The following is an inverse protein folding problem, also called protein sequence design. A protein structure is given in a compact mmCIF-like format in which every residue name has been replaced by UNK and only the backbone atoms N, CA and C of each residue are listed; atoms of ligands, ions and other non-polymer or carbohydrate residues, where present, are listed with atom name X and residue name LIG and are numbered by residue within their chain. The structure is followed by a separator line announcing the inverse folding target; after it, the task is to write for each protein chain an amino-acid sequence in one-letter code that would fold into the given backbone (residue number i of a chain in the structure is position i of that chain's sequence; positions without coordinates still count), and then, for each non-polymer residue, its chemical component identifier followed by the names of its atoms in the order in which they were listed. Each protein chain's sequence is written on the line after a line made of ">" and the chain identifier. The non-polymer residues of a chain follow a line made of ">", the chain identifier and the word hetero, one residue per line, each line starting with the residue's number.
data_IF_825497488698
#
_entry.id   IF_825497488698
#
_cell.length_a   1.000
_cell.length_b   1.000
_cell.length_c   1.000
_cell.angle_alpha   90.00
_cell.angle_beta   90.00
_cell.angle_gamma   90.00
#
_symmetry.space_group_name_H-M   'P 1'
#
loop_
_entity.id
_entity.type
_entity.pdbx_description
1 polymer ?
#
# COMPACT_ATOMS: atom_id res chain seq x y z
N UNK A 1 29.35 -48.07 17.09
CA UNK A 1 28.79 -46.63 17.68
C UNK A 1 28.11 -46.90 19.01
N UNK A 2 27.96 -46.30 20.00
CA UNK A 2 27.33 -45.94 21.05
C UNK A 2 25.57 -46.20 20.89
N UNK A 3 24.72 -46.98 21.58
CA UNK A 3 22.91 -47.10 21.20
C UNK A 3 22.66 -45.62 21.28
N UNK A 4 23.14 -44.43 22.40
CA UNK A 4 22.94 -43.25 22.72
C UNK A 4 22.99 -42.19 21.27
N UNK A 5 24.53 -42.59 20.65
CA UNK A 5 24.76 -41.76 19.52
C UNK A 5 24.15 -41.91 18.25
N UNK A 6 23.51 -43.13 18.19
CA UNK A 6 22.34 -43.65 17.04
C UNK A 6 20.99 -43.15 17.38
N UNK A 7 20.22 -42.57 18.65
CA UNK A 7 19.39 -42.36 19.23
C UNK A 7 19.18 -41.35 18.45
N UNK A 8 20.62 -40.21 19.54
CA UNK A 8 20.28 -38.92 18.88
C UNK A 8 20.66 -38.49 17.25
N UNK A 9 21.21 -38.88 16.90
CA UNK A 9 21.15 -38.86 14.88
C UNK A 9 20.23 -39.41 14.47
N UNK A 10 19.44 -39.96 14.71
CA UNK A 10 18.06 -40.32 14.35
C UNK A 10 17.30 -39.58 14.75
N UNK A 11 17.11 -39.08 15.87
CA UNK A 11 16.31 -37.43 16.58
C UNK A 11 16.89 -36.56 15.67
N UNK A 12 17.97 -35.85 15.29
CA UNK A 12 18.24 -35.05 14.49
C UNK A 12 18.26 -35.02 13.34
N UNK A 13 18.22 -35.88 12.97
CA UNK A 13 17.83 -36.59 11.26
C UNK A 13 16.17 -36.30 10.97
N UNK A 14 15.45 -36.81 11.97
CA UNK A 14 14.01 -37.11 11.96
C UNK A 14 13.61 -35.22 11.78
N UNK A 15 14.04 -34.57 12.26
CA UNK A 15 13.97 -33.15 12.92
C UNK A 15 14.24 -32.51 12.21
N UNK A 16 15.37 -32.68 11.39
CA UNK A 16 15.90 -32.34 9.41
C UNK A 16 14.60 -32.30 8.74
N UNK A 17 14.14 -33.62 8.90
CA UNK A 17 13.06 -34.06 8.14
C UNK A 17 11.76 -33.21 7.89
N UNK A 18 11.33 -32.87 9.29
CA UNK A 18 10.00 -32.84 9.60
C UNK A 18 10.51 -31.26 9.19
N UNK A 19 11.61 -30.54 9.62
CA UNK A 19 11.76 -28.67 9.12
C UNK A 19 12.07 -28.63 7.46
N UNK A 20 12.06 -29.64 6.93
CA UNK A 20 12.46 -29.41 5.66
C UNK A 20 10.70 -29.74 4.83
N UNK A 21 10.08 -30.53 5.27
CA UNK A 21 8.49 -30.73 5.51
C UNK A 21 7.88 -29.54 5.53
N UNK A 22 7.83 -28.74 6.95
CA UNK A 22 7.32 -27.70 6.84
C UNK A 22 7.87 -26.49 6.08
N UNK A 23 8.97 -26.39 6.08
CA UNK A 23 9.34 -25.66 4.93
C UNK A 23 8.86 -25.60 3.74
N UNK A 24 8.17 -26.42 2.85
CA UNK A 24 7.39 -26.78 1.39
C UNK A 24 6.21 -26.80 1.92
N UNK A 25 5.34 -27.28 2.99
CA UNK A 25 4.19 -26.94 3.18
C UNK A 25 3.96 -25.39 3.39
N UNK A 26 4.71 -24.77 3.99
CA UNK A 26 4.43 -23.58 4.29
C UNK A 26 4.69 -22.50 2.90
N UNK A 27 5.69 -23.42 1.67
CA UNK A 27 6.44 -22.30 0.72
C UNK A 27 4.54 -22.60 -0.21
N UNK A 28 4.58 -23.93 -0.13
CA UNK A 28 3.44 -24.43 -1.11
C UNK A 28 1.39 -23.38 -0.14
N UNK A 29 1.53 -23.38 0.71
CA UNK A 29 0.82 -22.67 1.30
C UNK A 29 0.72 -21.09 0.96
N UNK A 30 2.16 -20.17 0.65
CA UNK A 30 1.58 -19.23 0.42
C UNK A 30 1.91 -18.91 -1.25
N UNK A 31 2.09 -20.37 -2.19
CA UNK A 31 1.62 -20.16 -3.34
C UNK A 31 0.39 -20.29 -3.78
N UNK A 32 -1.19 -21.20 -3.05
CA UNK A 32 -2.08 -21.18 -2.74
C UNK A 32 -3.01 -19.69 -2.43
N UNK A 33 -2.07 -19.23 -1.64
CA UNK A 33 -2.64 -17.58 -0.97
C UNK A 33 -2.20 -16.78 -2.50
N UNK A 34 -1.08 -16.68 -3.01
CA UNK A 34 -1.23 -15.75 -4.47
C UNK A 34 -2.24 -16.29 -5.36
N UNK A 35 -2.94 -17.04 -5.40
CA UNK A 35 -4.22 -18.08 -6.31
C UNK A 35 -5.51 -18.05 -6.01
N UNK A 36 -5.05 -17.80 -4.22
CA UNK A 36 -7.31 -17.55 -4.16
C UNK A 36 -8.14 -17.28 -4.25
N UNK A 37 -9.06 -17.30 -4.83
CA UNK A 37 -10.37 -16.77 -4.73
C UNK A 37 -10.48 -15.90 -3.58
N UNK A 38 -10.60 -14.67 -3.33
CA UNK A 38 -11.28 -14.02 -2.82
C UNK A 38 -12.30 -13.21 -3.04
N UNK A 39 -13.37 -13.91 -2.50
CA UNK A 39 -15.19 -13.48 -2.70
C UNK A 39 -14.98 -12.15 -1.92
N UNK A 40 -15.72 -10.87 -2.40
CA UNK A 40 -15.89 -9.82 -1.73
C UNK A 40 -17.72 -9.24 -2.66
N UNK A 41 -18.18 -8.64 -2.02
CA UNK A 41 -19.09 -8.28 -2.18
C UNK A 41 -18.98 -6.68 -2.08
N UNK A 42 -19.11 -6.35 -3.35
CA UNK A 42 -18.75 -4.84 -4.15
C UNK A 42 -19.71 -4.38 -4.86
N UNK A 43 -20.46 -3.37 -4.68
CA UNK A 43 -21.25 -2.05 -5.31
C UNK A 43 -20.29 -1.11 -6.19
N UNK A 44 -20.86 -1.53 -7.29
CA UNK A 44 -19.92 -0.41 -7.95
C UNK A 44 -20.25 1.27 -8.24
N UNK A 45 -19.79 1.90 -8.22
CA UNK A 45 -19.62 3.50 -8.09
C UNK A 45 -19.63 4.12 -9.53
N UNK A 46 -20.24 4.96 -9.54
CA UNK A 46 -20.53 5.87 -11.11
C UNK A 46 -19.29 6.56 -11.33
N UNK A 47 -19.25 6.00 -12.60
CA UNK A 47 -17.75 6.65 -13.23
C UNK A 47 -18.23 8.04 -13.39
N UNK A 48 -17.24 8.83 -13.26
CA UNK A 48 -17.48 10.47 -13.54
C UNK A 48 -16.47 10.52 -14.79
N UNK A 49 -16.55 11.24 -15.60
CA UNK A 49 -16.33 11.86 -17.03
C UNK A 49 -16.08 13.43 -17.35
N UNK A 50 -16.28 14.26 -16.38
CA UNK A 50 -15.93 15.68 -16.53
C UNK A 50 -14.86 15.95 -16.22
N UNK A 51 -14.47 16.98 -16.89
CA UNK A 51 -13.13 17.54 -16.69
C UNK A 51 -12.88 18.20 -14.96
N UNK A 52 -13.34 18.11 -14.29
CA UNK A 52 -12.95 18.59 -12.73
C UNK A 52 -12.45 17.28 -12.10
N UNK A 53 -13.55 16.25 -12.46
CA UNK A 53 -13.35 14.91 -12.18
C UNK A 53 -12.17 14.30 -12.48
N UNK A 54 -11.62 14.73 -13.88
CA UNK A 54 -10.55 14.24 -14.40
C UNK A 54 -9.53 14.83 -13.94
N UNK A 55 -9.35 16.38 -13.77
CA UNK A 55 -8.09 17.11 -12.72
C UNK A 55 -7.89 16.67 -11.42
N UNK A 56 -8.75 16.33 -10.94
CA UNK A 56 -8.97 16.06 -8.95
C UNK A 56 -8.43 14.22 -9.46
N UNK A 57 -9.09 13.60 -10.14
CA UNK A 57 -8.04 12.17 -10.24
C UNK A 57 -6.83 12.10 -10.61
N UNK A 58 -6.20 13.06 -11.33
CA UNK A 58 -4.97 13.17 -11.94
C UNK A 58 -3.91 13.31 -10.73
N UNK A 59 -4.70 14.58 -9.68
CA UNK A 59 -4.15 14.79 -8.36
C UNK A 59 -3.90 13.57 -7.24
N UNK A 60 -4.93 12.76 -7.31
CA UNK A 60 -5.39 11.69 -6.32
C UNK A 60 -4.00 10.72 -6.97
N UNK A 61 -4.13 10.47 -8.23
CA UNK A 61 -3.55 9.36 -8.68
C UNK A 61 -1.38 9.77 -8.23
N UNK A 62 -0.93 11.43 -8.56
CA UNK A 62 -0.15 11.42 -7.78
C UNK A 62 0.36 11.46 -6.69
N UNK A 63 -0.30 12.49 -5.78
CA UNK A 63 -0.40 12.52 -4.75
C UNK A 63 -0.68 11.43 -3.76
N UNK A 64 -1.21 10.15 -4.15
CA UNK A 64 -1.66 8.81 -2.74
C UNK A 64 -1.19 7.73 -3.92
N UNK A 65 0.10 7.83 -4.40
CA UNK A 65 1.05 6.84 -4.52
C UNK A 65 0.55 5.90 -5.78
N UNK A 66 -0.57 6.11 -6.41
CA UNK A 66 -0.57 5.57 -7.60
C UNK A 66 0.66 5.28 -8.65
N UNK A 67 1.28 6.38 -8.97
CA UNK A 67 2.27 6.74 -9.95
C UNK A 67 3.39 6.46 -9.60
N UNK A 68 3.86 5.63 -8.24
CA UNK A 68 5.19 5.55 -7.69
C UNK A 68 5.11 3.85 -8.00
N UNK A 69 4.22 2.76 -8.14
CA UNK A 69 4.10 1.71 -8.75
C UNK A 69 3.86 1.93 -10.02
N UNK A 70 3.04 2.29 -10.55
CA UNK A 70 2.16 2.56 -12.04
C UNK A 70 3.07 2.78 -12.77
N UNK A 71 3.83 3.52 -12.93
CA UNK A 71 4.09 4.75 -13.47
C UNK A 71 3.59 6.23 -13.57
N UNK A 72 4.48 6.93 -13.69
CA UNK A 72 3.60 8.89 -13.98
C UNK A 72 2.99 8.54 -15.02
N UNK A 73 2.77 7.59 -16.26
CA UNK A 73 1.97 7.56 -17.26
C UNK A 73 1.13 6.26 -17.14
N UNK A 74 1.03 5.63 -16.16
CA UNK A 74 0.21 4.35 -16.00
C UNK A 74 0.61 3.05 -16.55
N UNK A 75 1.79 3.22 -17.25
CA UNK A 75 2.56 1.97 -18.51
C UNK A 75 3.10 0.72 -17.54
N UNK A 76 2.60 0.87 -16.09
CA UNK A 76 2.89 -0.16 -14.90
C UNK A 76 4.76 -0.30 -14.74
N UNK A 77 5.64 -0.61 -13.95
CA UNK A 77 6.81 -0.32 -13.27
C UNK A 77 7.16 -1.41 -12.56
N UNK A 78 8.26 -1.66 -12.66
CA UNK A 78 8.97 -2.76 -11.52
C UNK A 78 8.75 -2.26 -9.94
N UNK A 79 8.37 -2.73 -9.19
CA UNK A 79 8.24 -2.10 -7.86
C UNK A 79 9.40 -3.00 -6.54
N UNK A 80 9.43 -4.05 -6.79
CA UNK A 80 10.65 -4.78 -6.27
C UNK A 80 11.21 -5.78 -7.05
N UNK A 81 12.77 -5.50 -6.89
CA UNK A 81 13.89 -6.56 -8.05
C UNK A 81 14.78 -6.72 -6.71
N UNK A 82 15.27 -8.21 -6.92
CA UNK A 82 16.73 -8.09 -6.26
C UNK A 82 17.67 -9.16 -7.15
N UNK A 83 17.52 -8.64 -8.20
CA UNK A 83 18.27 -9.24 -9.50
C UNK A 83 18.66 -10.77 -9.49
N UNK A 84 18.01 -11.23 -8.46
CA UNK A 84 18.06 -12.77 -8.75
C UNK A 84 16.79 -13.48 -8.55
N UNK A 85 16.09 -13.16 -7.40
CA UNK A 85 14.72 -14.34 -7.36
C UNK A 85 13.14 -13.84 -7.51
N UNK A 86 13.00 -12.79 -7.10
CA UNK A 86 12.26 -11.68 -6.64
C UNK A 86 11.78 -10.52 -7.64
N UNK A 87 10.71 -10.98 -8.12
CA UNK A 87 10.19 -9.55 -8.96
C UNK A 87 8.78 -9.34 -8.96
N UNK A 88 8.16 -8.17 -8.09
CA UNK A 88 7.06 -7.75 -8.23
C UNK A 88 7.12 -6.48 -9.27
N UNK A 89 5.76 -6.26 -10.32
CA UNK A 89 5.77 -5.53 -11.00
C UNK A 89 4.44 -5.23 -11.22
N UNK A 90 4.20 -4.31 -10.93
CA UNK A 90 2.85 -3.16 -11.26
C UNK A 90 2.37 -3.46 -12.41
N UNK A 91 0.93 -3.64 -13.37
CA UNK A 91 0.67 -3.76 -14.26
C UNK A 91 0.59 -2.38 -14.77
N UNK A 92 0.33 -2.30 -16.07
CA UNK A 92 0.19 -1.14 -16.65
C UNK A 92 -1.01 -1.10 -16.62
N UNK A 93 -1.65 0.17 -16.19
CA UNK A 93 -2.96 0.67 -16.23
C UNK A 93 -3.99 1.59 -17.53
N UNK A 94 -2.95 1.24 -18.73
CA UNK A 94 -3.61 2.16 -19.68
C UNK A 94 -4.68 1.41 -20.85
N UNK A 95 -5.13 1.82 -21.59
CA UNK A 95 -5.56 0.81 -22.65
C UNK A 95 -5.06 0.70 -23.68
N UNK A 96 -3.10 1.13 -23.69
CA UNK A 96 -2.44 0.31 -24.66
C UNK A 96 -1.74 -1.52 -24.53
N UNK A 97 -1.21 -2.02 -25.07
CA UNK A 97 -0.56 -3.04 -25.14
C UNK A 97 -0.26 -3.66 -23.72
N UNK A 98 -0.63 -4.97 -23.63
CA UNK A 98 -0.07 -5.61 -21.94
C UNK A 98 -1.04 -4.43 -20.96
N UNK A 99 -2.36 -3.70 -21.19
CA UNK A 99 -3.00 -2.70 -20.26
C UNK A 99 -3.87 -3.86 -19.66
N UNK A 100 -4.05 -4.16 -18.48
CA UNK A 100 -5.06 -4.89 -18.36
C UNK A 100 -6.33 -4.00 -17.77
N UNK A 101 -6.33 -2.64 -17.99
CA UNK A 101 -8.14 -1.99 -17.67
C UNK A 101 -8.96 -1.87 -18.99
N UNK A 102 -8.40 -2.45 -19.83
CA UNK A 102 -9.49 -2.36 -20.98
C UNK A 102 -10.52 -3.18 -20.73
N UNK A 103 -10.81 -3.88 -20.25
CA UNK A 103 -12.19 -4.94 -20.17
C UNK A 103 -12.59 -4.42 -18.74
N UNK A 104 -11.67 -3.67 -17.72
CA UNK A 104 -12.46 -3.39 -16.69
C UNK A 104 -14.09 -2.94 -16.43
N UNK A 105 -14.41 -3.76 -16.12
CA UNK A 105 -16.68 -3.36 -14.88
C UNK A 105 -16.05 -1.72 -14.14
N UNK A 106 -17.25 -1.08 -13.84
CA UNK A 106 -16.92 -0.17 -13.02
C UNK A 106 -17.02 -1.19 -11.27
N UNK A 107 -17.39 -2.05 -11.38
CA UNK A 107 -17.46 -3.16 -9.90
C UNK A 107 -15.95 -3.44 -10.39
N UNK A 108 -14.97 -3.89 -11.23
CA UNK A 108 -13.84 -4.08 -11.22
C UNK A 108 -12.68 -3.32 -10.61
N UNK A 109 -12.82 -1.60 -10.58
CA UNK A 109 -12.65 -0.72 -10.41
C UNK A 109 -12.40 -0.47 -9.08
N UNK A 110 -13.70 -0.48 -8.00
CA UNK A 110 -14.15 -0.81 -7.22
C UNK A 110 -13.01 -2.00 -6.11
N UNK A 111 -13.25 -3.20 -6.95
CA UNK A 111 -12.70 -4.64 -6.56
C UNK A 111 -10.86 -4.87 -6.33
N UNK A 112 -11.04 -3.69 -7.15
CA UNK A 112 -9.18 -3.86 -7.02
C UNK A 112 -8.63 -2.79 -6.38
N UNK A 113 -9.18 -1.25 -6.76
CA UNK A 113 -8.76 -0.38 -5.61
C UNK A 113 -9.12 -0.08 -4.00
N UNK A 114 -10.02 -0.70 -3.66
CA UNK A 114 -10.77 -0.72 -2.53
C UNK A 114 -10.05 -1.59 -1.61
N UNK A 115 -10.22 -3.51 -2.45
CA UNK A 115 -10.50 -4.21 -2.13
C UNK A 115 -9.15 -4.81 -2.13
N UNK A 116 -8.44 -4.68 -3.08
CA UNK A 116 -7.21 -5.47 -3.43
C UNK A 116 -7.54 -6.95 -4.27
N UNK A 117 -8.23 -6.62 -4.85
CA UNK A 117 -8.79 -8.09 -5.46
C UNK A 117 -8.67 -7.76 -6.63
N UNK A 118 -7.74 -8.96 -7.22
CA UNK A 118 -8.64 -8.32 -9.16
C UNK A 118 -9.74 -8.44 -10.01
N UNK A 119 -10.44 -8.45 -10.79
CA UNK A 119 -11.27 -9.13 -11.83
C UNK A 119 -11.73 -10.68 -11.55
N UNK A 120 -10.27 -11.47 -11.77
CA UNK A 120 -10.29 -13.01 -11.30
C UNK A 120 -10.56 -13.33 -10.14
N UNK A 121 -10.63 -12.36 -9.09
CA UNK A 121 -11.07 -13.15 -8.07
C UNK A 121 -9.56 -13.39 -7.13
N UNK A 122 -8.17 -12.73 -7.74
CA UNK A 122 -7.22 -13.28 -6.67
C UNK A 122 -6.65 -11.45 -6.04
N UNK A 123 -5.71 -12.02 -4.81
CA UNK A 123 -5.72 -11.18 -4.47
C UNK A 123 -4.38 -10.22 -5.02
N UNK A 124 -4.39 -8.77 -4.68
CA UNK A 124 -3.04 -8.22 -4.69
C UNK A 124 -2.31 -8.15 -3.90
N UNK A 125 -0.51 -8.15 -4.04
CA UNK A 125 -0.22 -8.95 -3.14
C UNK A 125 0.86 -7.64 -2.36
N UNK A 126 0.79 -6.20 -2.57
CA UNK A 126 1.68 -5.34 -2.37
C UNK A 126 0.80 -3.93 -2.04
N UNK A 127 -0.36 -3.83 -3.32
CA UNK A 127 -0.78 -2.94 -3.43
C UNK A 127 -1.89 -1.97 -2.24
N UNK A 128 -1.76 -1.04 -1.56
CA UNK A 128 -1.86 -0.34 -0.67
C UNK A 128 -3.29 0.08 -0.45
N UNK A 129 -4.34 -1.05 -0.79
CA UNK A 129 -5.17 -0.87 -0.98
C UNK A 129 -6.57 -0.68 0.54
N UNK A 130 -5.51 -1.12 1.59
CA UNK A 130 -6.33 -0.61 3.22
C UNK A 130 -6.05 0.89 3.38
N UNK A 131 -5.16 1.66 2.39
CA UNK A 131 -5.52 3.37 2.23
C UNK A 131 -6.84 3.81 1.50
N UNK A 132 -6.65 3.17 0.11
CA UNK A 132 -7.50 3.33 -1.16
C UNK A 132 -9.12 2.73 -0.51
N UNK A 133 -8.98 1.92 0.31
CA UNK A 133 -10.54 1.32 0.99
C UNK A 133 -11.50 2.40 1.35
N UNK A 134 -10.65 3.63 1.94
CA UNK A 134 -10.80 4.95 2.50
C UNK A 134 -11.02 5.73 1.91
N UNK A 135 -11.37 5.51 0.64
CA UNK A 135 -11.63 6.57 -0.68
C UNK A 135 -13.03 7.51 -0.21
N UNK A 136 -13.67 7.99 -0.44
CA UNK A 136 -14.90 8.65 -0.83
C UNK A 136 -15.15 7.60 -1.98
N UNK A 137 -16.87 7.43 -2.65
CA UNK A 137 -17.27 7.34 -3.91
C UNK A 137 -16.57 8.38 -4.89
N UNK A 138 -16.60 9.92 -4.76
CA UNK A 138 -16.27 10.64 -5.79
C UNK A 138 -14.92 10.68 -5.95
N UNK A 139 -13.78 10.39 -4.63
CA UNK A 139 -12.08 10.26 -5.05
C UNK A 139 -12.09 9.11 -6.15
N UNK A 140 -12.38 7.90 -5.58
CA UNK A 140 -12.43 6.84 -6.19
C UNK A 140 -13.35 7.17 -7.83
N UNK A 141 -13.57 7.66 -8.18
CA UNK A 141 -14.63 7.34 -9.32
C UNK A 141 -13.73 8.61 -9.82
N UNK A 142 -13.09 9.55 -9.56
CA UNK A 142 -12.36 10.51 -9.71
C UNK A 142 -10.91 10.22 -10.40
N UNK A 143 -10.11 9.44 -9.24
CA UNK A 143 -9.02 8.63 -9.90
C UNK A 143 -9.46 7.66 -11.12
N UNK A 144 -10.47 6.75 -11.29
CA UNK A 144 -10.60 5.71 -12.40
C UNK A 144 -10.84 6.87 -13.54
N UNK A 145 -11.61 8.00 -13.44
CA UNK A 145 -11.77 8.68 -14.70
C UNK A 145 -10.05 9.66 -15.30
N UNK A 146 -9.83 9.57 -14.36
CA UNK A 146 -7.97 10.11 -14.92
C UNK A 146 -7.52 8.57 -15.41
N UNK A 147 -7.42 7.46 -14.67
CA UNK A 147 -6.95 6.45 -15.33
C UNK A 147 -7.09 6.22 -16.50
N UNK A 148 -8.96 6.50 -17.15
CA UNK A 148 -8.91 5.83 -18.40
C UNK A 148 -8.98 6.81 -19.67
N UNK A 149 -8.25 8.01 -19.18
CA UNK A 149 -8.06 9.25 -20.14
C UNK A 149 -6.53 8.94 -19.98
N UNK A 150 -5.60 8.20 -19.67
CA UNK A 150 -4.35 8.25 -19.87
C UNK A 150 -4.20 7.87 -21.54
N UNK A 151 -2.69 8.10 -22.05
CA UNK A 151 -2.82 7.52 -23.72
C UNK A 151 -2.37 6.46 -23.48
N UNK A 152 -2.57 5.69 -24.10
CA UNK A 152 -2.25 4.37 -24.82
C UNK A 152 -0.72 4.02 -24.49
N UNK A 153 0.09 3.05 -23.30
CA UNK A 153 1.31 2.71 -23.93
C UNK A 153 1.51 1.52 -23.64
N UNK A 154 2.48 1.04 -24.36
CA UNK A 154 2.70 -0.31 -24.03
C UNK A 154 3.18 -0.55 -22.31
N UNK A 155 2.83 -1.67 -22.20
CA UNK A 155 3.54 -2.04 -21.06
C UNK A 155 3.26 -3.59 -20.76
N UNK A 156 3.35 -4.18 -19.62
CA UNK A 156 3.24 -5.55 -19.13
C UNK A 156 1.67 -5.34 -18.25
N UNK A 157 1.81 -6.68 -18.29
CA UNK A 157 0.94 -6.96 -16.69
C UNK A 157 1.38 -7.05 -15.78
N UNK A 158 0.79 -7.34 -14.87
CA UNK A 158 0.89 -7.61 -13.41
C UNK A 158 2.35 -9.03 -13.17
N UNK A 159 3.64 -8.83 -12.68
CA UNK A 159 4.26 -10.15 -12.28
C UNK A 159 4.24 -10.19 -10.95
N UNK A 160 4.46 -11.15 -10.52
CA UNK A 160 5.05 -11.86 -8.93
C UNK A 160 5.81 -13.12 -9.03
N UNK A 161 6.98 -12.72 -8.50
CA UNK A 161 7.82 -14.03 -8.60
C UNK A 161 8.36 -13.94 -7.01
N UNK A 162 8.39 -14.75 -6.61
CA UNK A 162 8.60 -14.41 -4.80
C UNK A 162 9.72 -15.96 -5.01
N UNK A 163 10.95 -15.58 -4.35
CA UNK A 163 11.59 -16.38 -3.80
C UNK A 163 11.31 -17.51 -2.83
N UNK A 164 11.84 -18.86 -2.27
CA UNK A 164 11.26 -19.57 -1.30
C UNK A 164 11.14 -19.16 0.34
N UNK A 165 11.96 -18.40 1.15
CA UNK A 165 11.95 -17.70 2.19
C UNK A 165 10.50 -16.87 2.21
N UNK A 166 10.64 -15.81 0.96
CA UNK A 166 8.80 -14.98 0.84
C UNK A 166 8.16 -15.21 0.94
N UNK A 167 7.82 -16.96 0.30
CA UNK A 167 7.07 -17.77 0.04
C UNK A 167 6.07 -18.37 1.43
N UNK A 168 7.67 -18.77 1.75
CA UNK A 168 7.80 -19.62 3.43
C UNK A 168 6.45 -18.40 4.35
N UNK A 169 7.37 -17.32 4.22
CA UNK A 169 6.69 -16.14 5.27
C UNK A 169 5.37 -15.74 5.17
N UNK A 170 4.96 -15.55 3.86
CA UNK A 170 3.83 -15.36 3.17
C UNK A 170 2.75 -16.77 3.48
N UNK A 171 3.40 -17.77 3.36
CA UNK A 171 2.28 -19.10 3.69
C UNK A 171 1.99 -18.81 5.34
N UNK A 172 3.19 -18.64 6.28
CA UNK A 172 3.06 -18.57 7.59
C UNK A 172 2.36 -17.65 8.09
N UNK A 173 2.18 -16.77 7.40
CA UNK A 173 1.09 -15.08 7.85
C UNK A 173 1.44 -14.12 8.20
N UNK A 174 3.37 -14.22 8.51
CA UNK A 174 4.07 -13.03 8.60
C UNK A 174 4.03 -12.04 8.02
N UNK A 175 3.62 -11.82 6.73
CA UNK A 175 3.00 -10.15 5.86
C UNK A 175 1.68 -11.18 5.36
N UNK A 176 0.81 -9.79 5.18
CA UNK A 176 -0.58 -9.75 4.31
C UNK A 176 -0.68 -9.47 3.34
N UNK A 177 -1.37 -9.88 2.17
CA UNK A 177 -1.67 -9.60 1.07
C UNK A 177 -2.75 -8.02 1.06
N UNK A 178 -2.96 -7.09 0.07
CA UNK A 178 -4.06 -6.10 0.20
C UNK A 178 -5.53 -6.81 0.79
N UNK A 179 -5.72 -7.62 0.11
CA UNK A 179 -7.05 -8.45 0.58
C UNK A 179 -7.37 -8.36 1.80
N UNK A 180 -6.29 -8.98 2.61
CA UNK A 180 -6.48 -9.39 4.26
C UNK A 180 -5.92 -8.44 5.10
N UNK A 181 -5.36 -7.33 4.69
CA UNK A 181 -5.48 -6.06 5.48
C UNK A 181 -6.72 -5.22 5.82
N UNK A 182 -7.94 -5.58 5.47
CA UNK A 182 -8.69 -4.71 4.61
C UNK A 182 -9.91 -5.59 5.45
N UNK A 183 -10.83 -4.26 6.21
CA UNK A 183 -12.15 -4.88 6.70
C UNK A 183 -12.89 -5.10 5.24
N UNK A 184 -13.47 -5.74 4.53
CA UNK A 184 -14.59 -5.62 3.38
C UNK A 184 -15.80 -4.78 3.57
N UNK A 185 -16.30 -5.40 4.82
CA UNK A 185 -17.61 -4.28 4.89
C UNK A 185 -17.52 -3.08 5.89
N UNK A 186 -16.18 -2.77 5.71
CA UNK A 186 -16.57 -0.58 6.00
C UNK A 186 -16.60 -0.05 4.81
N UNK A 187 -17.81 0.98 5.22
CA UNK A 187 -18.56 2.00 4.31
C UNK A 187 -17.25 2.43 4.18
N UNK A 188 -17.49 3.31 2.45
CA UNK A 188 -16.26 4.24 1.95
C UNK A 188 -16.30 5.41 2.80
N UNK A 189 -15.59 6.65 3.31
CA UNK A 189 -15.67 7.23 3.63
C UNK A 189 -16.68 8.34 3.13
N UNK A 190 -17.45 8.79 4.19
CA UNK A 190 -18.30 9.87 3.88
C UNK A 190 -17.52 11.33 3.51
N UNK A 191 -18.22 11.93 2.45
CA UNK A 191 -17.83 13.24 1.76
C UNK A 191 -17.16 14.01 2.84
N UNK A 192 -15.89 14.74 2.45
CA UNK A 192 -15.34 15.55 3.59
C UNK A 192 -15.32 16.70 3.00
N UNK A 193 -15.83 17.84 2.98
CA UNK A 193 -15.43 19.05 2.24
C UNK A 193 -13.40 19.36 2.55
N UNK A 194 -13.18 20.27 1.56
CA UNK A 194 -11.89 20.12 1.19
C UNK A 194 -11.66 21.60 1.72
N UNK A 195 -10.44 21.77 2.45
CA UNK A 195 -10.22 22.52 3.48
C UNK A 195 -8.75 22.81 4.58
N UNK A 196 -8.93 23.83 5.24
CA UNK A 196 -8.02 23.28 6.03
C UNK A 196 -8.82 23.01 7.88
N UNK A 197 -9.55 21.94 7.57
CA UNK A 197 -9.95 21.29 9.10
C UNK A 197 -9.49 19.97 9.42
N UNK A 198 -9.60 19.24 10.50
CA UNK A 198 -9.16 18.45 11.39
C UNK A 198 -10.05 17.36 10.33
N UNK A 199 -11.06 17.22 10.08
CA UNK A 199 -11.92 16.26 9.71
C UNK A 199 -11.27 16.25 7.72
N UNK A 200 -10.72 17.12 7.30
CA UNK A 200 -9.99 16.78 5.56
C UNK A 200 -8.66 16.61 6.35
N UNK A 201 -8.21 16.87 7.25
CA UNK A 201 -6.66 16.34 7.74
C UNK A 201 -6.64 15.01 7.73
N UNK A 202 -8.01 14.01 9.11
CA UNK A 202 -7.80 12.83 8.36
C UNK A 202 -8.40 12.06 7.58
N UNK A 203 -9.02 12.63 6.46
CA UNK A 203 -9.46 12.10 5.30
C UNK A 203 -7.36 11.88 4.44
N UNK A 204 -6.89 12.65 4.50
CA UNK A 204 -5.80 12.98 4.15
C UNK A 204 -4.78 11.71 4.96
N UNK A 205 -4.82 11.72 6.17
CA UNK A 205 -4.12 10.59 6.89
C UNK A 205 -4.13 9.14 6.77
N UNK A 206 -5.27 9.23 5.86
CA UNK A 206 -5.88 7.33 5.29
C UNK A 206 -4.70 7.01 4.94
N UNK A 207 -3.85 7.81 3.58
CA UNK A 207 -2.72 7.76 3.00
C UNK A 207 -1.03 7.94 4.19
N UNK A 208 -1.34 7.46 5.31
CA UNK A 208 -0.27 7.52 5.62
C UNK A 208 0.02 6.11 6.94
N UNK A 209 -1.30 5.79 6.92
CA UNK A 209 -1.74 4.30 7.84
C UNK A 209 -1.21 3.14 7.32
N UNK A 210 -1.02 3.06 6.29
CA UNK A 210 0.17 1.51 6.04
C UNK A 210 0.98 1.68 6.34
N UNK A 211 1.45 2.67 6.89
CA UNK A 211 3.33 2.34 7.38
C UNK A 211 3.42 2.49 8.56
N UNK A 212 2.34 4.01 9.16
CA UNK A 212 2.40 5.07 10.50
C UNK A 212 1.21 3.91 11.35
N UNK A 213 0.71 2.78 10.90
CA UNK A 213 -0.61 2.15 11.64
C UNK A 213 -1.88 3.01 11.71
N UNK A 214 -2.94 1.97 11.70
CA UNK A 214 -4.32 3.18 11.63
C UNK A 214 -4.49 4.45 12.81
N UNK A 215 -3.80 4.45 14.02
CA UNK A 215 -4.09 5.09 15.06
C UNK A 215 -2.45 6.10 15.10
N UNK A 216 -1.74 5.70 13.59
CA UNK A 216 -0.84 7.42 13.61
C UNK A 216 0.42 6.95 14.65
N UNK A 217 0.47 5.91 15.82
CA UNK A 217 1.31 5.47 16.42
C UNK A 217 2.75 5.12 15.91
N UNK A 218 2.76 4.55 14.64
CA UNK A 218 3.81 4.25 14.66
C UNK A 218 4.73 2.90 14.58
N UNK A 219 5.81 2.54 14.48
CA UNK A 219 6.33 1.44 14.71
C UNK A 219 6.87 0.68 13.58
N UNK A 220 7.45 -0.64 14.09
CA UNK A 220 7.78 -1.53 12.69
C UNK A 220 6.79 -2.36 12.02
N UNK A 221 7.09 -2.15 10.76
CA UNK A 221 6.05 -1.86 9.67
C UNK A 221 5.80 -3.19 9.64
N UNK A 222 5.00 -3.50 9.92
CA UNK A 222 4.67 -5.36 9.14
C UNK A 222 5.47 -5.71 7.97
N UNK A 223 5.51 -6.98 7.49
CA UNK A 223 6.10 -7.28 6.04
C UNK A 223 6.97 -6.70 5.67
N UNK A 224 7.66 -6.08 6.37
CA UNK A 224 8.50 -4.75 5.73
C UNK A 224 10.05 -5.57 5.69
N UNK A 225 10.85 -5.28 4.80
CA UNK A 225 12.38 -5.90 5.76
C UNK A 225 13.07 -5.55 6.75
N UNK A 226 13.70 -6.32 7.31
CA UNK A 226 14.06 -6.38 8.51
C UNK A 226 15.20 -4.39 8.39
N UNK A 227 16.03 -4.42 7.58
CA UNK A 227 16.24 -3.45 7.67
C UNK A 227 15.56 -1.82 7.39
N UNK A 228 14.40 -2.00 7.44
CA UNK A 228 14.13 -0.70 7.19
C UNK A 228 13.44 0.02 9.14
N UNK A 229 13.78 1.23 8.60
CA UNK A 229 13.67 1.98 9.99
C UNK A 229 12.13 1.52 10.25
N UNK A 230 12.05 1.39 11.61
CA UNK A 230 10.46 1.68 12.31
C UNK A 230 9.69 3.27 11.82
N UNK A 231 8.44 3.10 11.16
CA UNK A 231 7.65 4.31 11.13
C UNK A 231 7.34 5.31 12.37
N UNK A 232 8.05 6.64 12.41
CA UNK A 232 7.74 7.70 13.22
C UNK A 232 6.14 7.35 14.05
N UNK A 233 6.14 7.77 15.08
CA UNK A 233 4.65 8.21 15.66
C UNK A 233 4.73 9.82 15.26
N UNK A 234 3.03 10.08 14.58
CA UNK A 234 2.52 11.25 14.25
C UNK A 234 1.82 11.60 14.87
N UNK A 235 0.91 10.61 15.88
CA UNK A 235 0.12 10.82 16.54
C UNK A 235 0.68 11.22 17.57
N UNK A 236 -0.01 12.60 18.44
CA UNK A 236 0.48 13.13 19.47
C UNK A 236 0.54 12.16 20.51
N UNK A 237 1.27 13.13 21.90
CA UNK A 237 1.95 12.05 23.05
C UNK A 237 3.77 11.80 23.08
N UNK A 238 3.70 10.76 24.11
CA UNK A 238 5.29 10.75 24.04
C UNK A 238 5.86 9.91 22.78
N UNK A 239 7.43 10.53 22.38
CA UNK A 239 7.88 10.05 20.96
C UNK A 239 6.62 10.93 19.63
N UNK A 240 5.96 11.20 19.72
CA UNK A 240 5.60 12.21 18.50
C UNK A 240 6.76 12.99 17.89
N UNK A 241 7.04 12.96 16.49
CA UNK A 241 7.69 13.37 15.63
C UNK A 241 7.21 14.77 15.50
N UNK A 242 5.72 15.32 15.89
CA UNK A 242 5.37 16.09 15.21
C UNK A 242 5.19 17.20 16.01
N UNK A 243 6.39 17.71 16.94
CA UNK A 243 7.38 18.62 17.35
C UNK A 243 8.44 18.88 17.21
N UNK A 244 8.93 18.13 16.27
CA UNK A 244 9.72 18.64 15.56
C UNK A 244 9.85 19.95 14.39
N UNK A 245 8.35 19.81 13.92
CA UNK A 245 7.57 21.06 13.01
C UNK A 245 6.94 21.89 14.06
N UNK A 246 7.41 23.05 13.83
CA UNK A 246 6.92 24.44 14.45
C UNK A 246 5.36 24.68 14.15
N UNK A 247 5.40 24.95 12.74
CA UNK A 247 4.38 25.27 11.78
C UNK A 247 3.80 23.97 10.99
N UNK A 248 3.21 24.55 9.57
CA UNK A 248 2.67 23.63 8.60
C UNK A 248 3.55 23.54 7.57
N UNK A 249 4.18 24.54 7.63
CA UNK A 249 5.63 25.09 6.33
C UNK A 249 6.25 24.26 6.57
N UNK A 250 6.81 24.29 7.65
CA UNK A 250 8.24 23.21 8.11
C UNK A 250 7.88 21.97 8.31
N UNK A 251 6.61 21.32 8.05
CA UNK A 251 6.15 20.29 7.60
C UNK A 251 6.04 20.32 6.52
N UNK A 252 5.51 20.94 5.55
CA UNK A 252 5.21 20.74 4.26
C UNK A 252 6.72 20.99 3.17
N UNK A 253 7.91 21.48 3.78
CA UNK A 253 9.10 21.80 3.33
C UNK A 253 9.15 20.05 3.75
N UNK A 254 9.33 19.28 4.49
CA UNK A 254 9.97 18.24 4.58
C UNK A 254 9.23 16.96 3.85
N UNK A 255 8.00 17.08 3.67
CA UNK A 255 7.10 16.02 2.83
C UNK A 255 7.96 16.55 1.30
N UNK A 256 8.30 17.49 1.57
CA UNK A 256 8.57 18.27 -0.24
C UNK A 256 10.14 17.75 -0.28
N UNK A 257 11.25 17.86 0.46
CA UNK A 257 12.50 17.88 0.18
C UNK A 257 13.00 16.41 0.62
N UNK A 258 12.60 15.79 1.48
CA UNK A 258 12.84 14.44 2.86
C UNK A 258 13.75 14.69 3.61
N UNK A 259 13.59 16.35 4.25
CA UNK A 259 14.98 16.83 5.13
C UNK A 259 14.18 17.69 6.53
N UNK A 260 14.30 17.29 7.64
CA UNK A 260 13.67 17.89 8.59
C UNK A 260 14.23 18.97 8.95
N UNK A 261 13.45 20.38 9.83
CA UNK A 261 13.98 21.90 9.97
C UNK A 261 15.59 21.79 10.54
N UNK A 262 15.98 20.62 11.61
CA UNK A 262 17.18 20.76 11.47
C UNK A 262 18.36 20.44 10.59
N UNK A 263 17.85 19.65 9.27
CA UNK A 263 18.84 19.65 7.89
C UNK A 263 19.08 18.07 8.06
N UNK A 264 18.53 16.78 9.08
CA UNK A 264 18.78 15.79 9.18
C UNK A 264 17.99 15.01 8.14
N UNK A 265 18.10 14.03 7.16
CA UNK A 265 17.40 13.35 6.21
C UNK A 265 16.23 13.08 6.76
N UNK A 266 15.02 12.20 6.46
CA UNK A 266 14.18 11.54 6.55
C UNK A 266 14.66 9.95 5.31
N UNK A 267 14.42 9.41 6.49
CA UNK A 267 14.33 7.76 5.58
C UNK A 267 13.65 8.03 4.29
N UNK A 268 14.40 6.82 3.03
CA UNK A 268 14.12 7.29 1.68
C UNK A 268 12.87 6.00 2.00
N UNK A 269 12.74 5.33 2.64
CA UNK A 269 11.49 4.35 2.46
C UNK A 269 10.47 5.15 2.41
N UNK A 270 10.05 6.43 3.10
CA UNK A 270 9.09 7.58 2.74
C UNK A 270 9.12 7.72 1.82
N UNK A 271 7.85 7.96 1.01
CA UNK A 271 7.39 7.92 -0.38
C UNK A 271 7.16 8.98 -0.56
N UNK A 272 8.32 10.19 -0.76
CA UNK A 272 8.70 11.78 -1.34
C UNK A 272 8.06 11.84 -2.59
N UNK A 273 8.20 10.67 -3.33
CA UNK A 273 7.60 11.00 -5.03
C UNK A 273 6.12 11.44 -4.74
N UNK A 274 5.40 10.86 -4.14
CA UNK A 274 4.16 11.09 -3.88
C UNK A 274 3.78 12.21 -3.14
N UNK A 275 4.34 12.27 -2.07
CA UNK A 275 4.20 12.72 -0.80
C UNK A 275 4.48 14.46 -1.49
N UNK A 276 5.43 15.23 -2.25
CA UNK A 276 5.53 16.12 -2.71
C UNK A 276 4.80 16.85 -3.45
N UNK A 277 3.53 16.00 -3.82
CA UNK A 277 2.61 16.31 -5.04
C UNK A 277 1.42 16.93 -4.40
N UNK A 278 1.73 16.25 -2.65
CA UNK A 278 0.29 17.22 -1.88
C UNK A 278 0.37 18.61 -1.98
N UNK A 279 -0.96 19.23 -2.56
CA UNK A 279 -1.58 20.13 -2.43
C UNK A 279 -1.39 21.18 -1.05
N UNK A 280 -1.29 22.57 -0.88
CA UNK A 280 -0.53 22.99 0.03
C UNK A 280 -2.30 22.95 1.07
N UNK A 281 -3.66 22.86 0.96
CA UNK A 281 -4.76 22.81 1.55
C UNK A 281 -4.58 21.27 2.23
N UNK A 282 -4.10 19.97 1.57
CA UNK A 282 -4.04 19.03 2.22
C UNK A 282 -2.89 18.82 3.47
N UNK A 283 -1.63 19.34 2.73
CA UNK A 283 -0.56 19.54 3.50
C UNK A 283 -1.40 20.01 4.78
N UNK A 284 -2.04 21.12 4.95
CA UNK A 284 -2.02 22.18 6.36
C UNK A 284 -2.88 20.83 7.12
N UNK A 285 -4.22 20.88 6.16
CA UNK A 285 -5.50 19.91 6.88
C UNK A 285 -4.09 18.97 7.89
N UNK A 286 -3.64 17.79 6.96
CA UNK A 286 -2.99 16.91 7.48
C UNK A 286 -2.11 17.40 8.72
N UNK A 287 -1.53 18.55 8.84
CA UNK A 287 -0.75 19.59 10.25
C UNK A 287 -1.45 19.42 10.94
N UNK A 288 -2.58 20.01 10.78
CA UNK A 288 -3.62 20.15 12.08
C UNK A 288 -4.50 19.01 12.30
N UNK A 289 -4.84 18.03 11.72
CA UNK A 289 -5.25 16.81 12.31
C UNK A 289 -4.50 16.36 12.97
N UNK A 290 -2.90 16.29 12.92
CA UNK A 290 -1.76 15.13 13.26
C UNK A 290 -1.53 15.54 14.60
N UNK A 291 -1.72 17.27 14.41
CA UNK A 291 -1.13 18.14 15.95
C UNK A 291 -2.37 18.00 17.09
N UNK A 292 -3.70 17.78 16.49
CA UNK A 292 -5.19 18.23 17.70
C UNK A 292 -5.98 16.93 17.46
N UNK A 293 -5.61 15.95 16.54
CA UNK A 293 -5.92 14.67 17.00
C UNK A 293 -5.92 13.99 18.66
N UNK A 294 -7.27 13.33 19.03
CA UNK A 294 -6.71 12.68 20.26
C UNK A 294 -5.65 11.50 20.40
N UNK A 295 -4.89 11.82 21.51
CA UNK A 295 -3.63 11.07 21.08
C UNK A 295 -4.19 9.26 21.39
N UNK A 296 -4.14 8.11 20.82
CA UNK A 296 -3.91 6.94 21.02
C UNK A 296 -3.57 6.07 22.65
N UNK A 297 -4.44 5.46 23.14
CA UNK A 297 -4.16 4.56 24.13
C UNK A 297 -3.61 4.12 24.27
#
# INVERSE_FOLDING_TARGET
>A
MKTWIKRTLLGVAALVVAAVVAVFALATLGDRKLVRHVDVAVVAVPLAGDAASVERGGYLFRSRGCGDCHGRDGSGGVVVEDGKSMLIRAPNLTAGPGGVTAAYQPVDWVRSIRHGVKPNGRPALIMPSEEYARFTDADLAAVVAYIRQLPPKAGEGATIRLPLPVRVLYGAGVFKDASEKIDHRLAPAQPVAEGVTAAHGAYVANGCMGCHRADLSGGKIAGAPPDWPAAARLAPGEGSVMGRYPDAAAFAAMLKTGKRPDGSAVSTVMPFVSLRELNEVDVRALYLHLTTMTAPR
#
